data_IF_163796157083
#
_entry.id   IF_163796157083
#
_cell.length_a   1.000
_cell.length_b   1.000
_cell.length_c   1.000
_cell.angle_alpha   90.00
_cell.angle_beta   90.00
_cell.angle_gamma   90.00
#
_symmetry.space_group_name_H-M   'P 1'
#
loop_
_entity.id
_entity.type
_entity.pdbx_description
1 polymer ?
#
# COMPACT_ATOMS: atom_id res chain seq x y z
N UNK A 1 5.84 5.54 -6.16
CA UNK A 1 5.51 4.72 -4.72
C UNK A 1 6.41 3.16 -5.52
N UNK A 2 7.25 3.26 -4.25
CA UNK A 2 7.93 1.78 -4.00
C UNK A 2 7.32 1.09 -3.56
N UNK A 3 7.72 -0.04 -3.34
CA UNK A 3 7.16 -0.69 -2.23
C UNK A 3 7.58 -1.28 -1.06
N UNK A 4 7.73 -1.41 0.21
CA UNK A 4 8.64 -1.77 1.04
C UNK A 4 8.39 -2.98 1.38
N UNK A 5 6.78 -3.27 1.93
CA UNK A 5 6.42 -4.29 2.60
C UNK A 5 5.24 -4.50 2.10
N UNK A 6 4.38 -5.83 2.11
CA UNK A 6 3.09 -6.32 1.98
C UNK A 6 3.16 -7.87 3.54
N UNK A 7 2.04 -7.26 4.14
CA UNK A 7 1.81 -7.98 5.67
C UNK A 7 -0.06 -8.23 5.64
N UNK A 8 -0.63 -9.54 6.40
CA UNK A 8 -1.31 -9.26 7.02
C UNK A 8 -1.73 -9.01 8.25
N UNK A 9 -2.67 -8.58 8.74
CA UNK A 9 -3.13 -8.46 10.16
C UNK A 9 -4.48 -8.92 10.62
N UNK A 10 -4.47 -8.59 11.66
CA UNK A 10 -6.03 -9.10 12.52
C UNK A 10 -7.26 -9.16 11.13
N UNK A 11 -7.14 -7.56 10.58
CA UNK A 11 -8.38 -7.00 10.09
C UNK A 11 -8.20 -7.20 8.02
N UNK A 12 -7.23 -7.70 7.61
CA UNK A 12 -6.65 -7.80 6.46
C UNK A 12 -5.69 -7.42 6.23
N UNK A 13 -4.93 -7.11 5.10
CA UNK A 13 -4.23 -6.52 4.58
C UNK A 13 -3.01 -5.50 4.72
N UNK A 14 -2.18 -5.24 4.62
CA UNK A 14 -1.72 -3.90 5.28
C UNK A 14 0.04 -3.89 3.81
N UNK A 15 0.10 -2.61 3.43
CA UNK A 15 1.00 -2.29 2.39
C UNK A 15 1.56 -1.12 2.80
N UNK A 16 3.24 -1.02 2.77
CA UNK A 16 4.21 -0.31 3.23
C UNK A 16 4.77 0.07 2.10
N UNK A 17 4.45 1.56 1.37
CA UNK A 17 5.06 1.52 0.61
C UNK A 17 5.44 3.35 0.10
N UNK A 18 6.64 3.39 -0.07
CA UNK A 18 7.67 4.82 -0.41
C UNK A 18 7.09 6.19 -1.09
N UNK A 19 6.59 7.27 -0.77
CA UNK A 19 6.23 8.05 -2.08
C UNK A 19 7.14 9.09 -2.31
N UNK A 20 7.94 9.05 -3.20
CA UNK A 20 8.93 10.16 -3.55
C UNK A 20 8.38 11.28 -4.09
N UNK A 21 8.34 12.42 -3.86
CA UNK A 21 8.05 13.92 -4.31
C UNK A 21 8.66 14.08 -5.35
N UNK A 22 8.72 14.47 -6.70
CA UNK A 22 9.99 14.84 -7.57
C UNK A 22 10.01 16.38 -7.99
N UNK A 23 10.74 17.45 -8.15
CA UNK A 23 9.85 18.59 -9.30
C UNK A 23 11.36 18.48 -9.66
N UNK A 24 11.00 18.70 -11.68
CA UNK A 24 12.25 18.73 -12.44
C UNK A 24 12.88 17.75 -12.14
N UNK A 25 13.06 16.37 -11.95
CA UNK A 25 13.88 15.50 -11.90
C UNK A 25 14.74 15.38 -10.64
N UNK A 26 14.32 16.68 -9.67
CA UNK A 26 15.34 16.16 -8.66
C UNK A 26 14.06 15.26 -7.55
N UNK A 27 14.45 14.93 -6.13
CA UNK A 27 13.60 14.07 -5.41
C UNK A 27 14.06 15.63 -4.09
N UNK A 28 13.04 15.88 -4.02
CA UNK A 28 12.88 16.42 -2.61
C UNK A 28 12.47 16.70 -1.87
N UNK A 29 11.41 15.21 -1.68
CA UNK A 29 11.27 14.53 0.01
C UNK A 29 10.75 13.15 -0.45
N UNK A 30 10.70 12.24 0.07
CA UNK A 30 9.98 10.87 0.69
C UNK A 30 9.35 10.86 1.46
N UNK A 31 8.28 10.01 1.28
CA UNK A 31 7.31 9.65 2.55
C UNK A 31 6.37 8.68 2.50
N UNK A 32 6.94 7.53 3.90
CA UNK A 32 6.27 6.26 3.74
C UNK A 32 4.79 6.52 4.00
N UNK A 33 3.87 5.82 3.51
CA UNK A 33 2.64 5.66 3.57
C UNK A 33 2.05 4.25 3.85
N UNK A 34 1.60 3.97 4.70
CA UNK A 34 0.69 3.00 5.26
C UNK A 34 -0.92 2.90 3.92
N UNK A 35 -1.14 1.66 3.81
CA UNK A 35 -2.08 1.28 3.16
C UNK A 35 -2.94 -0.23 3.90
N UNK A 36 -4.00 -0.07 4.04
CA UNK A 36 -5.01 -1.27 4.69
C UNK A 36 -6.12 -1.34 3.87
N UNK A 37 -6.18 -2.83 3.33
CA UNK A 37 -7.55 -2.96 2.78
C UNK A 37 -8.06 -4.24 4.10
N UNK A 38 -8.99 -3.57 4.18
CA UNK A 38 -9.91 -4.38 5.45
C UNK A 38 -11.29 -5.50 4.57
N UNK A 39 -11.15 -6.67 4.98
CA UNK A 39 -11.55 -7.54 4.60
C UNK A 39 -12.81 -7.37 4.61
N UNK A 40 -13.71 -6.80 5.49
CA UNK A 40 -14.97 -6.17 5.36
C UNK A 40 -15.74 -5.34 4.53
N UNK A 41 -14.82 -4.77 3.74
CA UNK A 41 -14.73 -3.64 2.89
C UNK A 41 -14.70 -3.70 1.20
N UNK A 42 -13.51 -4.68 1.42
CA UNK A 42 -12.73 -5.18 0.39
C UNK A 42 -11.96 -3.40 -0.27
N UNK A 43 -11.91 -3.01 -0.02
CA UNK A 43 -11.55 -1.58 -0.41
C UNK A 43 -10.18 -1.10 0.65
N UNK A 44 -9.16 -0.63 -0.14
CA UNK A 44 -7.99 -0.21 0.53
C UNK A 44 -8.16 1.48 0.64
N UNK A 45 -7.56 1.86 2.19
CA UNK A 45 -7.67 3.00 2.65
C UNK A 45 -6.31 3.22 3.37
N UNK A 46 -6.20 4.82 3.39
CA UNK A 46 -4.69 5.11 3.70
C UNK A 46 -4.94 5.18 4.99
N UNK A 47 -3.59 4.52 5.50
CA UNK A 47 -4.25 4.37 7.47
C UNK A 47 -4.06 6.10 8.02
N UNK A 48 -3.16 7.11 7.41
CA UNK A 48 -3.00 8.03 8.40
C UNK A 48 -4.38 9.02 8.04
N UNK A 49 -4.77 8.99 6.93
CA UNK A 49 -5.93 10.14 6.36
C UNK A 49 -7.48 8.96 6.24
N UNK A 50 -7.73 7.54 6.82
CA UNK A 50 -8.57 6.77 6.49
C UNK A 50 -9.17 7.03 5.08
N UNK A 51 -8.81 7.78 4.49
CA UNK A 51 -9.26 8.17 2.91
C UNK A 51 -9.38 6.96 2.30
N UNK A 52 -10.30 6.24 1.12
CA UNK A 52 -10.59 5.29 0.60
C UNK A 52 -9.21 6.08 -0.55
N UNK A 53 -8.86 4.77 -0.87
CA UNK A 53 -7.45 4.72 -1.83
C UNK A 53 -7.82 5.27 -3.70
N UNK A 54 -7.50 6.22 -4.65
CA UNK A 54 -7.77 6.23 -5.63
C UNK A 54 -7.63 4.75 -7.08
N UNK A 55 -9.03 4.61 -7.67
CA UNK A 55 -8.70 3.56 -8.64
C UNK A 55 -6.91 3.29 -8.88
N UNK A 56 -6.35 4.22 -9.22
CA UNK A 56 -4.95 3.92 -9.76
C UNK A 56 -3.62 3.20 -8.73
N UNK A 57 -3.83 3.67 -7.83
CA UNK A 57 -3.48 3.43 -6.64
C UNK A 57 -4.10 1.78 -6.30
N UNK A 58 -4.93 1.75 -6.00
CA UNK A 58 -5.95 0.43 -5.73
C UNK A 58 -5.12 -0.85 -6.98
N UNK A 59 -5.27 -0.65 -8.08
CA UNK A 59 -4.55 -1.50 -9.30
C UNK A 59 -3.10 -1.96 -8.67
N UNK A 60 -2.36 -0.68 -8.34
CA UNK A 60 -1.20 -1.22 -8.08
C UNK A 60 -0.73 -2.06 -6.48
N UNK A 61 -1.60 -1.60 -5.92
CA UNK A 61 -1.91 -2.02 -4.51
C UNK A 61 -2.14 -3.77 -4.30
N UNK A 62 -3.15 -3.93 -5.31
CA UNK A 62 -3.81 -5.06 -5.43
C UNK A 62 -2.89 -6.11 -6.44
N UNK A 63 -2.25 -5.11 -7.21
CA UNK A 63 -0.91 -6.24 -7.65
C UNK A 63 0.22 -6.68 -7.31
N UNK A 64 0.72 -6.05 -5.96
CA UNK A 64 1.69 -6.02 -4.93
C UNK A 64 1.26 -7.19 -4.27
N UNK A 65 -0.07 -7.39 -3.66
CA UNK A 65 -0.65 -8.23 -2.89
C UNK A 65 -0.61 -9.65 -3.67
N UNK A 66 -1.20 -9.59 -5.19
CA UNK A 66 -0.92 -10.76 -5.37
C UNK A 66 0.73 -11.45 -5.56
N UNK A 67 1.09 -10.44 -5.78
CA UNK A 67 2.62 -10.77 -6.28
C UNK A 67 3.32 -11.32 -5.20
N UNK A 68 2.88 -10.93 -3.78
CA UNK A 68 3.82 -11.35 -2.88
C UNK A 68 3.11 -12.28 -1.67
N UNK A 69 1.37 -12.59 -1.84
CA UNK A 69 0.75 -13.55 -1.42
C UNK A 69 1.14 -14.69 -0.85
N UNK A 70 1.56 -15.72 -1.34
CA UNK A 70 2.65 -16.63 -1.44
C UNK A 70 3.05 -17.01 -0.02
N UNK A 71 3.96 -15.47 0.05
CA UNK A 71 5.16 -15.15 1.41
C UNK A 71 4.29 -14.81 2.27
N UNK A 72 3.26 -14.33 2.15
CA UNK A 72 2.77 -14.11 3.24
C UNK A 72 1.40 -14.71 3.93
N UNK A 73 1.06 -15.89 3.00
CA UNK A 73 0.24 -16.69 4.11
C UNK A 73 0.98 -18.12 4.49
N UNK A 74 2.75 -18.21 4.73
CA UNK A 74 2.96 -18.95 5.05
C UNK A 74 3.96 -18.91 6.14
N UNK A 75 3.36 -17.90 6.87
CA UNK A 75 4.05 -17.23 8.89
C UNK A 75 2.08 -17.51 9.69
#
# INVERSE_FOLDING_TARGET
MKLINVSRNNEGYIVKALLSYRLLGLQLFSRVKVYELKESHNAWYEASSKKKVSKRKRLKLNKWLKDHQKFIEKI
#
